data_IF_343607092703
#
_entry.id   IF_343607092703
#
_cell.length_a   1.000
_cell.length_b   1.000
_cell.length_c   1.000
_cell.angle_alpha   90.00
_cell.angle_beta   90.00
_cell.angle_gamma   90.00
#
_symmetry.space_group_name_H-M   'P 1'
#
loop_
_entity.id
_entity.type
_entity.pdbx_description
1 polymer ?
#
# COMPACT_ATOMS: atom_id res chain seq x y z
N UNK A 1 -3.24 -58.85 12.36
CA UNK A 1 -3.45 -58.03 13.43
C UNK A 1 -2.90 -56.43 12.50
N UNK A 2 -3.98 -55.68 12.35
CA UNK A 2 -3.86 -54.85 11.40
C UNK A 2 -3.88 -53.61 12.34
N UNK A 3 -2.45 -52.87 12.18
CA UNK A 3 -2.80 -51.23 12.94
C UNK A 3 -2.84 -50.34 11.51
N UNK A 4 -4.14 -49.59 11.55
CA UNK A 4 -4.53 -48.38 10.87
C UNK A 4 -3.46 -47.51 10.79
N UNK A 5 -2.83 -47.02 10.04
CA UNK A 5 -2.41 -45.61 9.70
C UNK A 5 -3.17 -44.86 9.68
N UNK A 6 -3.66 -43.91 10.55
CA UNK A 6 -4.28 -42.29 10.64
C UNK A 6 -3.73 -41.72 10.12
N UNK A 7 -3.67 -41.28 8.66
CA UNK A 7 -2.80 -40.23 7.97
C UNK A 7 -4.30 -39.06 8.13
N UNK A 8 -3.28 -38.21 8.96
CA UNK A 8 -3.83 -37.12 8.96
C UNK A 8 -3.92 -36.19 7.94
N UNK A 9 -4.71 -36.29 7.21
CA UNK A 9 -5.25 -35.17 6.49
C UNK A 9 -5.35 -33.55 6.92
N UNK A 10 -4.25 -32.97 7.07
CA UNK A 10 -4.76 -31.57 7.45
C UNK A 10 -5.09 -31.15 6.19
N UNK A 11 -6.19 -31.27 5.84
CA UNK A 11 -6.75 -29.97 4.82
C UNK A 11 -6.41 -28.72 5.55
N UNK A 12 -5.63 -28.33 4.98
CA UNK A 12 -5.03 -26.62 4.51
C UNK A 12 -5.81 -25.93 4.58
N UNK A 13 -7.36 -25.74 5.01
CA UNK A 13 -8.67 -25.26 4.36
C UNK A 13 -7.86 -23.71 4.35
N UNK A 14 -7.12 -23.39 2.84
CA UNK A 14 -6.14 -22.31 2.75
C UNK A 14 -7.37 -20.88 3.05
N UNK A 15 -6.99 -20.05 3.61
CA UNK A 15 -8.02 -18.79 4.03
C UNK A 15 -7.87 -18.21 2.70
N UNK A 16 -9.12 -18.18 1.68
CA UNK A 16 -9.42 -17.64 0.80
C UNK A 16 -9.29 -16.20 1.66
N UNK A 17 -7.94 -15.53 1.20
CA UNK A 17 -7.26 -13.92 1.44
C UNK A 17 -8.89 -13.33 0.88
N UNK A 18 -9.59 -12.44 2.24
CA UNK A 18 -10.97 -11.85 2.19
C UNK A 18 -9.83 -10.46 1.48
N UNK A 19 -10.94 -10.40 0.11
CA UNK A 19 -10.17 -9.21 -0.62
C UNK A 19 -11.01 -8.36 -0.73
N UNK A 20 -11.24 -6.67 -0.42
CA UNK A 20 -12.18 -6.02 -0.17
C UNK A 20 -12.81 -5.47 -1.63
N UNK A 21 -13.73 -6.04 -1.78
CA UNK A 21 -14.07 -5.20 -3.18
C UNK A 21 -14.47 -3.84 -3.87
N UNK A 22 -13.96 -4.19 -4.49
CA UNK A 22 -14.64 -2.11 -5.28
C UNK A 22 -13.20 -1.47 -5.10
N UNK A 23 -11.93 -1.49 -4.59
CA UNK A 23 -11.13 -0.95 -4.40
C UNK A 23 -10.22 -0.56 -5.26
N UNK A 24 -9.31 0.48 -6.17
CA UNK A 24 -8.35 0.23 -7.20
C UNK A 24 -7.65 1.36 -6.97
N UNK A 25 -6.18 1.17 -7.45
CA UNK A 25 -5.24 1.90 -7.19
C UNK A 25 -4.92 2.78 -9.07
N UNK A 26 -5.15 3.67 -8.81
CA UNK A 26 -4.75 4.92 -10.61
C UNK A 26 -3.24 5.28 -10.38
N UNK A 27 -2.28 5.98 -11.10
CA UNK A 27 -1.34 6.27 -10.70
C UNK A 27 -2.22 8.18 -10.79
N UNK A 28 -1.31 8.97 -10.33
CA UNK A 28 -1.95 10.37 -10.14
C UNK A 28 -0.64 11.41 -10.10
N UNK A 29 -1.04 12.15 -10.75
CA UNK A 29 -0.15 13.58 -11.07
C UNK A 29 0.76 13.99 -9.87
N UNK A 30 -0.16 14.17 -8.79
CA UNK A 30 0.22 14.83 -7.74
C UNK A 30 -0.85 15.04 -6.24
N UNK A 31 -0.36 15.76 -5.44
CA UNK A 31 -1.28 15.61 -4.36
C UNK A 31 -2.53 17.11 -4.93
N UNK A 32 -2.01 17.96 -5.36
CA UNK A 32 -2.72 19.23 -5.50
C UNK A 32 -4.25 18.87 -6.75
N UNK A 33 -4.02 18.03 -7.86
CA UNK A 33 -4.67 17.94 -8.51
C UNK A 33 -5.84 16.99 -8.00
N UNK A 34 -5.83 15.98 -6.60
CA UNK A 34 -6.51 15.09 -6.48
C UNK A 34 -6.66 15.74 -4.72
N UNK A 35 -7.45 16.57 -4.76
CA UNK A 35 -7.64 17.32 -3.35
C UNK A 35 -9.05 16.45 -2.59
N UNK A 36 -10.15 15.28 -3.71
CA UNK A 36 -10.71 14.81 -3.17
C UNK A 36 -10.58 13.43 -3.07
N UNK A 37 -9.82 12.59 -2.96
CA UNK A 37 -8.76 11.45 -3.06
C UNK A 37 -8.10 11.23 -1.63
N UNK A 38 -8.01 9.87 -1.80
CA UNK A 38 -6.51 9.38 -0.99
C UNK A 38 -5.82 9.20 -1.94
N UNK A 39 -4.29 10.19 -1.57
CA UNK A 39 -3.46 10.24 -2.29
C UNK A 39 -2.24 9.80 -2.22
N UNK A 40 -1.29 8.78 -2.73
CA UNK A 40 -0.11 8.20 -1.87
C UNK A 40 0.72 8.79 -2.56
N UNK A 41 2.08 9.36 -1.70
CA UNK A 41 3.30 9.28 -2.61
C UNK A 41 4.55 8.37 -1.88
N UNK A 42 4.99 7.95 -2.86
CA UNK A 42 6.14 6.89 -3.09
C UNK A 42 7.30 7.47 -3.82
N UNK A 43 8.52 7.10 -2.99
CA UNK A 43 9.93 7.45 -3.68
C UNK A 43 11.02 6.30 -3.04
N UNK A 44 12.17 6.05 -3.44
CA UNK A 44 12.40 5.54 -3.59
C UNK A 44 14.42 6.31 -4.04
N UNK A 45 14.87 5.95 -2.85
CA UNK A 45 16.35 6.75 -3.38
C UNK A 45 17.86 6.38 -2.91
N UNK A 46 18.37 6.26 -3.61
CA UNK A 46 19.97 5.79 -3.65
C UNK A 46 20.58 6.37 -2.02
N UNK A 47 20.63 5.62 -0.90
CA UNK A 47 21.30 6.35 -0.02
C UNK A 47 22.77 6.85 0.44
N UNK A 48 23.44 6.79 -0.93
CA UNK A 48 24.56 6.92 -0.74
C UNK A 48 24.47 8.37 -2.16
N UNK A 49 24.00 8.40 -3.05
CA UNK A 49 23.74 9.21 -4.29
C UNK A 49 22.73 10.13 -4.09
N UNK A 50 21.71 10.16 -3.35
CA UNK A 50 20.19 10.73 -3.85
C UNK A 50 19.72 10.42 -4.84
N UNK A 51 19.96 9.18 -5.56
CA UNK A 51 19.76 9.37 -6.81
C UNK A 51 18.30 8.12 -6.81
N UNK A 52 16.86 8.55 -7.70
CA UNK A 52 16.13 7.91 -7.53
C UNK A 52 15.84 6.61 -8.45
N UNK A 53 14.97 5.70 -7.53
CA UNK A 53 15.42 3.97 -8.10
C UNK A 53 13.74 3.80 -7.83
N UNK A 54 13.79 2.42 -8.97
CA UNK A 54 12.72 2.03 -8.90
C UNK A 54 12.24 0.95 -7.74
N UNK A 55 10.60 0.90 -7.41
CA UNK A 55 10.21 0.41 -6.55
C UNK A 55 8.84 0.06 -6.58
N UNK A 56 8.22 -0.77 -5.35
CA UNK A 56 6.77 -0.81 -5.60
C UNK A 56 6.14 -0.53 -4.61
N UNK A 57 4.97 -0.40 -4.50
CA UNK A 57 3.66 0.19 -3.37
C UNK A 57 2.79 -0.75 -3.19
N UNK A 58 2.28 -1.41 -2.04
CA UNK A 58 1.29 -2.75 -1.67
C UNK A 58 0.18 -1.42 -0.93
N UNK A 59 -1.26 -1.49 -0.91
CA UNK A 59 -2.03 -0.92 -0.65
C UNK A 59 -2.95 -1.62 0.64
N UNK A 60 -3.28 -1.59 1.60
CA UNK A 60 -4.12 -2.59 2.52
C UNK A 60 -4.97 -1.65 3.22
N UNK A 61 -6.63 -2.47 3.18
CA UNK A 61 -7.44 -1.49 3.99
C UNK A 61 -8.10 -2.67 5.13
N UNK A 62 -7.75 -1.95 6.34
CA UNK A 62 -7.91 -2.89 7.63
C UNK A 62 -7.28 -4.52 7.39
N UNK A 63 -6.32 -3.91 6.87
CA UNK A 63 -5.27 -5.50 6.86
C UNK A 63 -5.37 -6.09 5.80
N UNK A 64 -6.82 -6.44 4.87
CA UNK A 64 -7.14 -6.53 3.70
C UNK A 64 -6.41 -6.33 2.64
N UNK A 65 -6.55 -7.08 1.44
CA UNK A 65 -5.84 -7.23 -0.27
C UNK A 65 -7.35 -6.42 -0.98
N UNK A 66 -6.89 -5.66 -1.77
CA UNK A 66 -8.18 -5.65 -2.72
C UNK A 66 -7.50 -5.74 -4.39
N UNK A 67 -8.57 -5.84 -5.36
CA UNK A 67 -7.92 -6.09 -6.31
C UNK A 67 -7.07 -4.99 -7.10
N UNK A 68 -5.53 -5.06 -7.66
CA UNK A 68 -4.60 -4.61 -8.05
C UNK A 68 -4.25 -3.54 -6.85
N UNK A 69 -4.17 -3.58 -5.82
CA UNK A 69 -3.76 -3.22 -4.25
C UNK A 69 -1.78 -2.90 -4.53
N UNK A 70 -1.32 -3.66 -5.50
CA UNK A 70 0.14 -3.11 -5.53
C UNK A 70 0.39 -2.88 -6.93
N UNK A 71 1.44 -1.79 -7.01
CA UNK A 71 1.50 -0.99 -8.26
C UNK A 71 3.29 -1.56 -8.20
N UNK A 72 4.15 -1.40 -9.11
CA UNK A 72 5.60 -1.38 -9.52
C UNK A 72 5.37 0.24 -10.34
N UNK A 73 7.05 0.92 -9.74
CA UNK A 73 7.30 2.45 -10.28
C UNK A 73 8.64 2.38 -10.53
N UNK A 74 8.84 3.39 -11.50
CA UNK A 74 10.02 3.64 -12.24
C UNK A 74 10.78 4.69 -10.94
N UNK A 75 12.07 5.00 -11.85
CA UNK A 75 13.13 5.79 -10.63
C UNK A 75 12.67 7.41 -10.77
N UNK A 76 11.49 7.53 -10.11
CA UNK A 76 10.80 9.23 -10.34
C UNK A 76 9.69 8.95 -8.68
N UNK A 77 9.67 9.92 -7.89
CA UNK A 77 8.27 10.75 -7.50
C UNK A 77 7.30 9.67 -7.70
N UNK A 78 6.36 8.62 -7.43
CA UNK A 78 5.47 8.30 -7.38
C UNK A 78 4.26 8.40 -6.75
N UNK A 79 3.17 8.83 -7.45
CA UNK A 79 1.81 9.15 -6.89
C UNK A 79 0.38 8.53 -6.83
N UNK A 80 -0.09 7.61 -6.10
CA UNK A 80 -0.97 6.79 -6.71
C UNK A 80 -2.87 7.49 -5.36
N UNK A 81 -3.59 6.97 -6.41
CA UNK A 81 -4.94 7.51 -5.62
C UNK A 81 -5.61 6.42 -5.37
N UNK A 82 -6.06 5.89 -4.52
CA UNK A 82 -6.82 5.23 -4.11
C UNK A 82 -8.77 5.10 -4.69
N UNK A 83 -8.79 4.56 -5.48
CA UNK A 83 -10.21 5.06 -6.15
C UNK A 83 -11.46 3.77 -5.82
N UNK A 84 -12.52 4.21 -5.70
CA UNK A 84 -13.64 3.19 -5.32
C UNK A 84 -14.72 3.23 -6.45
N UNK A 85 -15.41 2.15 -6.35
CA UNK A 85 -16.57 2.01 -7.28
C UNK A 85 -17.69 3.04 -6.52
N UNK A 86 -18.63 3.09 -7.45
CA UNK A 86 -20.42 4.01 -7.26
C UNK A 86 -20.41 2.79 -5.73
N UNK A 87 -20.48 3.71 -4.57
CA UNK A 87 -21.72 2.96 -3.33
C UNK A 87 -20.49 2.61 -2.66
N UNK A 88 -18.99 2.51 -2.51
CA UNK A 88 -17.86 1.92 -2.30
C UNK A 88 -17.69 3.11 -1.44
N UNK A 89 -16.61 2.96 -0.33
CA UNK A 89 -15.23 4.42 0.49
C UNK A 89 -14.68 3.54 1.34
N UNK A 90 -13.54 4.42 1.04
CA UNK A 90 -12.35 3.87 2.47
C UNK A 90 -12.66 4.79 3.87
N UNK A 91 -13.52 5.90 3.41
CA UNK A 91 -14.32 6.54 5.04
C UNK A 91 -14.30 5.32 5.91
N UNK A 92 -14.32 4.86 7.42
CA UNK A 92 -14.51 4.13 8.65
C UNK A 92 -13.16 3.28 8.32
N UNK A 93 -12.05 3.63 7.77
CA UNK A 93 -11.15 1.93 6.94
C UNK A 93 -9.63 2.66 7.60
N UNK A 94 -9.22 1.89 8.27
CA UNK A 94 -7.41 1.92 8.38
C UNK A 94 -7.06 1.80 6.72
N UNK A 95 -6.32 2.84 6.13
CA UNK A 95 -5.26 2.86 5.05
C UNK A 95 -3.73 2.30 5.65
N UNK A 96 -2.88 1.17 4.83
CA UNK A 96 -2.22 1.07 5.31
C UNK A 96 -0.94 0.72 4.24
N UNK A 97 -0.12 1.50 3.72
CA UNK A 97 1.03 1.84 2.40
C UNK A 97 2.27 1.11 2.98
N UNK A 98 2.58 -0.03 2.06
CA UNK A 98 3.89 -0.34 2.02
C UNK A 98 4.44 -0.02 0.70
N UNK A 99 5.90 0.76 1.32
CA UNK A 99 6.99 0.85 -0.26
C UNK A 99 7.93 0.14 0.43
N UNK A 100 8.47 -0.34 -0.99
CA UNK A 100 9.60 -1.60 -1.14
C UNK A 100 10.49 -0.88 -1.92
N UNK A 101 11.72 -0.87 -2.02
CA UNK A 101 12.98 -1.04 -2.94
C UNK A 101 13.11 -2.29 -3.26
N UNK A 102 13.46 -2.60 -4.29
CA UNK A 102 14.55 -3.22 -4.96
C UNK A 102 15.71 -3.47 -4.25
N UNK A 103 16.36 -2.27 -3.75
CA UNK A 103 17.76 -2.32 -3.58
C UNK A 103 17.55 -2.44 -1.47
N UNK A 104 17.79 -3.44 -0.50
CA UNK A 104 17.97 -3.19 0.51
C UNK A 104 18.14 -1.58 0.74
N UNK A 105 19.59 -1.49 0.57
CA UNK A 105 20.22 -0.60 1.11
C UNK A 105 19.58 1.12 0.78
N UNK A 106 18.46 1.06 -0.05
CA UNK A 106 17.64 2.18 -0.71
C UNK A 106 16.84 3.28 0.56
N UNK A 107 17.23 4.46 0.62
CA UNK A 107 16.15 5.57 1.36
C UNK A 107 14.79 5.20 0.41
N UNK A 108 13.57 4.56 1.76
CA UNK A 108 12.43 4.42 0.88
C UNK A 108 11.31 5.54 1.90
N UNK A 109 10.58 6.40 0.63
CA UNK A 109 9.81 7.11 1.37
C UNK A 109 8.14 6.98 0.81
N UNK A 110 7.49 7.11 2.23
CA UNK A 110 5.76 7.12 2.33
C UNK A 110 5.02 8.02 2.70
N UNK A 111 4.54 8.89 1.97
CA UNK A 111 3.58 9.34 2.35
C UNK A 111 2.24 9.50 2.29
N UNK A 112 1.06 9.70 3.08
CA UNK A 112 -0.44 9.45 2.45
C UNK A 112 -1.06 10.98 2.89
N UNK A 113 -1.53 11.83 1.80
CA UNK A 113 -2.62 12.74 1.86
C UNK A 113 -4.00 12.21 2.57
N UNK A 114 -4.56 12.21 3.29
CA UNK A 114 -6.43 12.79 4.03
C UNK A 114 -6.85 13.20 2.97
N UNK A 115 -7.99 12.63 2.68
CA UNK A 115 -9.38 13.12 1.55
C UNK A 115 -10.06 14.43 2.42
N UNK A 116 -9.87 13.93 4.17
CA UNK A 116 -10.97 14.75 5.08
C UNK A 116 -10.40 16.22 5.17
N UNK A 117 -9.05 16.65 4.92
CA UNK A 117 -8.39 17.92 5.16
C UNK A 117 -8.26 18.37 4.12
N UNK A 118 -8.75 19.98 4.03
CA UNK A 118 -8.43 20.87 3.16
C UNK A 118 -7.06 21.25 2.87
N UNK A 119 -6.08 21.10 3.37
CA UNK A 119 -4.88 21.41 3.12
C UNK A 119 -4.14 19.94 3.59
N UNK A 120 -3.18 19.66 2.54
CA UNK A 120 -2.17 18.28 2.40
C UNK A 120 -1.60 18.33 3.89
N UNK A 121 -1.53 17.28 4.85
CA UNK A 121 -1.21 16.99 6.31
C UNK A 121 -0.44 15.61 5.84
N UNK A 122 0.32 15.94 6.25
CA UNK A 122 1.82 14.58 5.68
C UNK A 122 1.44 13.57 6.91
N UNK A 123 1.14 12.44 6.60
CA UNK A 123 1.41 11.29 7.75
C UNK A 123 2.44 10.57 7.43
N UNK A 124 3.61 11.71 8.29
CA UNK A 124 5.15 10.73 7.71
C UNK A 124 5.27 9.78 8.84
N UNK A 125 5.28 8.58 8.55
CA UNK A 125 5.87 7.12 9.13
C UNK A 125 7.24 7.08 8.85
N UNK A 126 8.04 6.85 9.40
CA UNK A 126 9.87 6.57 9.19
C UNK A 126 10.09 5.61 7.79
N UNK A 127 11.37 6.12 6.89
CA UNK A 127 11.85 5.98 6.30
C UNK A 127 12.78 4.92 7.19
N UNK A 128 13.61 3.73 6.47
CA UNK A 128 13.91 2.53 6.57
C UNK A 128 14.74 1.99 5.20
N UNK A 129 15.92 1.65 5.25
CA UNK A 129 17.06 0.52 4.38
C UNK A 129 15.95 -0.55 3.74
N UNK A 130 15.20 -0.23 2.32
CA UNK A 130 14.77 -1.35 1.74
C UNK A 130 13.32 -1.20 1.60
N UNK A 131 12.54 -0.52 2.59
CA UNK A 131 11.24 -0.32 2.85
C UNK A 131 10.65 1.29 3.83
N UNK A 132 9.48 1.64 3.57
CA UNK A 132 8.65 2.22 4.51
C UNK A 132 7.45 1.92 4.80
N UNK A 133 7.10 2.07 5.66
CA UNK A 133 5.30 1.99 6.12
C UNK A 133 4.55 3.46 6.10
N UNK A 134 3.45 3.67 5.71
CA UNK A 134 2.68 4.18 6.44
C UNK A 134 0.87 4.30 6.00
N UNK A 135 0.50 4.92 7.24
CA UNK A 135 -1.14 4.73 6.98
C UNK A 135 -1.67 5.82 7.89
N UNK A 136 -2.61 5.51 7.63
CA UNK A 136 -4.24 6.96 8.35
C UNK A 136 -5.58 5.86 8.43
N UNK A 137 -5.75 6.29 9.38
CA UNK A 137 -7.40 6.23 9.74
C UNK A 137 -8.52 7.18 8.68
N UNK A 138 -9.09 7.22 8.26
CA UNK A 138 -9.68 7.96 7.42
C UNK A 138 -11.22 7.93 8.02
N UNK A 139 -11.29 8.83 9.14
CA UNK A 139 -12.57 9.12 9.42
C UNK A 139 -13.12 10.29 9.10
#
# INVERSE_FOLDING_TARGET
>A
MATLAIGATVVLSGCAQTIVPGLGLEKASGFEDNRDSLVIEAAVKDAKTGELKPGNITVTQDQMDFDGNRKDFGPEESYFKVVTDEGESVSGHLIRVVVQANDPEAEVHCAIKDITKKEPTHATESEGEGSATCQIDVS
#
